data_IF_751745039412
#
_entry.id   IF_751745039412
#
_cell.length_a   1.000
_cell.length_b   1.000
_cell.length_c   1.000
_cell.angle_alpha   90.00
_cell.angle_beta   90.00
_cell.angle_gamma   90.00
#
_symmetry.space_group_name_H-M   'P 1'
#
loop_
_entity.id
_entity.type
_entity.pdbx_description
1 polymer ?
#
# COMPACT_ATOMS: atom_id res chain seq x y z
N UNK A 1 -25.69 -19.91 17.81
CA UNK A 1 -25.48 -18.84 17.74
C UNK A 1 -24.32 -18.17 16.82
N UNK A 2 -24.79 -18.05 15.33
CA UNK A 2 -23.44 -17.59 14.37
C UNK A 2 -22.77 -16.66 14.94
N UNK A 3 -21.35 -16.99 14.91
CA UNK A 3 -19.98 -16.56 15.16
C UNK A 3 -20.24 -15.22 14.74
N UNK A 4 -19.49 -14.48 15.01
CA UNK A 4 -19.22 -12.44 14.87
C UNK A 4 -17.39 -12.52 14.88
N UNK A 5 -16.95 -11.68 13.76
CA UNK A 5 -15.97 -11.43 13.64
C UNK A 5 -15.50 -9.74 13.82
N UNK A 6 -15.05 -9.81 14.90
CA UNK A 6 -14.56 -8.01 14.80
C UNK A 6 -13.90 -7.11 13.95
N UNK A 7 -13.72 -6.08 13.75
CA UNK A 7 -12.86 -5.67 12.73
C UNK A 7 -11.99 -4.25 13.48
N UNK A 8 -11.14 -4.04 13.68
CA UNK A 8 -10.71 -2.91 14.05
C UNK A 8 -9.30 -2.00 13.09
N UNK A 9 -9.85 -0.97 12.56
CA UNK A 9 -9.33 -0.50 11.78
C UNK A 9 -9.76 0.76 11.45
N UNK A 10 -9.05 1.72 10.19
CA UNK A 10 -9.73 2.87 9.96
C UNK A 10 -10.40 2.43 8.62
N UNK A 11 -11.76 2.16 9.15
CA UNK A 11 -12.70 1.43 7.90
C UNK A 11 -13.37 2.66 7.15
N UNK A 12 -13.52 3.86 7.52
CA UNK A 12 -14.05 4.95 6.60
C UNK A 12 -15.42 4.54 5.93
N UNK A 13 -16.18 4.29 5.87
CA UNK A 13 -17.44 3.77 4.85
C UNK A 13 -17.68 5.11 4.29
N UNK A 14 -17.41 6.14 4.46
CA UNK A 14 -18.14 7.17 3.85
C UNK A 14 -17.48 7.44 2.56
N UNK A 15 -15.84 6.82 2.49
CA UNK A 15 -14.79 6.94 1.63
C UNK A 15 -14.30 8.49 1.46
N UNK A 16 -14.48 9.07 2.45
CA UNK A 16 -13.54 10.28 2.80
C UNK A 16 -11.83 10.20 2.49
N UNK A 17 -11.53 9.39 2.40
CA UNK A 17 -10.00 9.08 2.60
C UNK A 17 -8.99 7.70 1.82
N UNK A 18 -8.39 8.13 0.86
CA UNK A 18 -7.93 7.55 0.38
C UNK A 18 -6.40 7.33 0.25
N UNK A 19 -6.08 7.09 1.36
CA UNK A 19 -4.84 6.95 1.97
C UNK A 19 -4.69 4.98 1.52
N UNK A 20 -3.61 4.51 2.02
CA UNK A 20 -3.42 2.99 2.07
C UNK A 20 -4.19 2.33 2.90
N UNK A 21 -3.42 2.69 3.82
CA UNK A 21 -4.30 1.98 5.14
C UNK A 21 -6.15 1.77 4.76
N UNK A 22 -6.33 3.33 4.60
CA UNK A 22 -7.93 2.85 4.75
C UNK A 22 -8.31 2.09 3.94
N UNK A 23 -7.57 1.97 2.20
CA UNK A 23 -8.28 1.40 1.13
C UNK A 23 -7.64 -0.12 2.14
N UNK A 24 -6.48 -0.62 2.04
CA UNK A 24 -6.87 -1.93 2.68
C UNK A 24 -7.25 -2.52 3.83
N UNK A 25 -7.99 -1.39 4.91
CA UNK A 25 -8.73 -1.89 6.15
C UNK A 25 -10.26 -2.08 5.29
N UNK A 26 -10.86 -1.24 4.51
CA UNK A 26 -11.97 -1.15 3.50
C UNK A 26 -12.15 -2.07 2.82
N UNK A 27 -10.87 -2.72 2.15
CA UNK A 27 -11.02 -4.06 0.66
C UNK A 27 -11.36 -4.91 1.95
N UNK A 28 -10.57 -5.53 3.37
CA UNK A 28 -10.77 -6.27 4.00
C UNK A 28 -12.39 -6.66 4.24
N UNK A 29 -12.63 -4.83 4.71
CA UNK A 29 -14.02 -4.79 5.44
C UNK A 29 -15.14 -5.56 4.85
N UNK A 30 -15.00 -5.21 3.37
CA UNK A 30 -16.00 -5.62 2.03
C UNK A 30 -15.62 -6.90 1.86
N UNK A 31 -15.03 -7.27 1.54
CA UNK A 31 -14.36 -9.55 1.47
C UNK A 31 -14.95 -9.80 2.87
N UNK A 32 -14.49 -9.54 3.98
CA UNK A 32 -15.47 -10.12 5.41
C UNK A 32 -17.01 -10.11 5.43
N UNK A 33 -17.57 -9.06 5.11
CA UNK A 33 -18.64 -8.92 4.54
C UNK A 33 -19.66 -9.51 3.73
N UNK A 34 -18.65 -9.88 2.26
CA UNK A 34 -19.31 -10.50 0.94
C UNK A 34 -19.13 -12.04 1.26
N UNK A 35 -18.42 -12.65 2.73
CA UNK A 35 -17.41 -13.93 2.84
C UNK A 35 -18.92 -14.30 4.26
N UNK A 36 -19.27 -13.71 4.61
CA UNK A 36 -20.12 -14.14 6.35
C UNK A 36 -21.02 -12.89 6.57
N UNK A 37 -21.31 -12.32 5.97
CA UNK A 37 -22.59 -11.43 5.76
C UNK A 37 -22.46 -10.14 6.85
N UNK A 38 -22.92 -8.98 6.36
CA UNK A 38 -22.52 -7.78 6.75
C UNK A 38 -22.93 -7.76 8.52
N UNK A 39 -24.47 -8.36 8.81
CA UNK A 39 -24.58 -8.46 10.27
C UNK A 39 -23.60 -8.96 11.08
N UNK A 40 -22.89 -10.17 10.58
CA UNK A 40 -21.82 -10.70 11.23
C UNK A 40 -20.42 -9.99 11.92
N UNK A 41 -20.15 -8.60 10.99
CA UNK A 41 -18.98 -7.74 10.93
C UNK A 41 -19.13 -6.75 11.83
N UNK A 42 -18.58 -6.82 13.51
CA UNK A 42 -18.83 -5.91 14.24
C UNK A 42 -17.46 -4.97 14.22
N UNK A 43 -17.29 -3.87 13.36
CA UNK A 43 -16.75 -2.80 13.28
C UNK A 43 -16.19 -1.67 14.52
N UNK A 44 -15.21 -1.54 14.28
CA UNK A 44 -14.25 -0.62 15.15
C UNK A 44 -13.84 0.58 14.28
N UNK A 45 -14.79 1.18 14.26
CA UNK A 45 -13.69 2.32 13.02
C UNK A 45 -12.52 3.27 14.17
N UNK A 46 -11.59 3.74 13.58
CA UNK A 46 -10.56 4.12 14.25
C UNK A 46 -10.48 5.68 13.43
N UNK A 47 -10.89 5.41 12.77
CA UNK A 47 -11.18 7.28 11.91
C UNK A 47 -11.40 8.43 12.96
N UNK A 48 -10.75 9.20 13.24
CA UNK A 48 -10.82 10.59 13.90
C UNK A 48 -10.83 9.55 15.56
N UNK A 49 -10.26 8.57 16.32
CA UNK A 49 -10.21 8.36 17.29
C UNK A 49 -10.00 9.24 18.73
N UNK A 50 -9.20 10.13 18.33
CA UNK A 50 -8.62 11.30 19.15
C UNK A 50 -9.55 12.10 18.92
N UNK A 51 -10.32 12.59 18.41
CA UNK A 51 -11.84 13.81 18.54
C UNK A 51 -12.90 12.83 18.89
N UNK A 52 -13.50 11.77 18.49
CA UNK A 52 -14.27 10.68 19.13
C UNK A 52 -14.16 9.24 19.93
N UNK A 53 -13.30 9.77 21.31
CA UNK A 53 -12.66 8.46 22.12
C UNK A 53 -13.66 8.15 22.49
N UNK A 54 -15.15 8.16 22.71
CA UNK A 54 -16.39 7.63 23.55
C UNK A 54 -17.04 6.92 22.81
N UNK A 55 -17.72 7.47 21.21
CA UNK A 55 -17.44 6.36 20.39
C UNK A 55 -16.56 5.09 19.96
N UNK A 56 -15.25 5.14 19.75
CA UNK A 56 -14.74 4.29 19.76
C UNK A 56 -14.63 3.47 20.30
N UNK A 57 -14.46 3.75 21.96
CA UNK A 57 -14.27 3.15 23.14
C UNK A 57 -16.19 2.16 23.46
N UNK A 58 -17.46 2.62 23.04
CA UNK A 58 -18.52 1.64 22.97
C UNK A 58 -18.57 0.94 21.53
N UNK A 59 -18.09 1.21 20.54
CA UNK A 59 -17.75 0.48 19.57
C UNK A 59 -16.92 -0.80 19.94
N UNK A 60 -15.44 -0.54 20.60
CA UNK A 60 -14.78 -1.69 20.81
C UNK A 60 -15.43 -2.50 22.28
N UNK A 61 -15.94 -1.74 23.24
CA UNK A 61 -16.56 -2.64 24.47
C UNK A 61 -17.92 -3.79 23.40
N UNK A 62 -18.44 -3.24 22.74
CA UNK A 62 -19.47 -4.13 21.43
C UNK A 62 -18.54 -5.31 20.80
N UNK A 63 -17.66 -5.00 20.54
CA UNK A 63 -16.77 -5.77 19.59
C UNK A 63 -16.23 -6.90 20.93
N UNK A 64 -15.49 -6.60 21.95
CA UNK A 64 -15.54 -7.47 22.62
C UNK A 64 -16.26 -8.41 23.62
N UNK A 65 -17.72 -7.89 23.34
CA UNK A 65 -18.73 -8.54 24.26
C UNK A 65 -19.18 -9.66 23.05
N UNK A 66 -19.38 -9.44 21.70
CA UNK A 66 -19.63 -9.70 20.91
C UNK A 66 -18.81 -10.69 19.92
N UNK A 67 -17.90 -10.92 19.85
CA UNK A 67 -16.46 -11.35 19.12
C UNK A 67 -15.65 -12.01 19.75
N UNK A 68 -15.32 -13.17 18.81
CA UNK A 68 -14.14 -13.70 19.37
C UNK A 68 -12.86 -13.84 18.52
N UNK A 69 -13.45 -13.30 17.48
CA UNK A 69 -12.69 -13.59 16.31
C UNK A 69 -12.11 -11.69 15.94
N UNK A 70 -11.08 -11.43 16.15
CA UNK A 70 -10.79 -10.09 15.53
C UNK A 70 -9.73 -9.60 14.79
N UNK A 71 -10.14 -9.32 13.90
CA UNK A 71 -9.17 -8.92 13.02
C UNK A 71 -8.89 -7.23 13.34
N UNK A 72 -7.23 -6.85 13.00
CA UNK A 72 -7.26 -5.82 13.48
C UNK A 72 -6.17 -5.14 12.45
N UNK A 73 -6.29 -3.79 11.81
CA UNK A 73 -5.56 -3.53 10.97
C UNK A 73 -5.74 -1.73 11.37
N UNK A 74 -4.02 -1.95 12.35
CA UNK A 74 -3.24 -0.29 13.00
C UNK A 74 -1.93 0.26 12.53
N UNK A 75 -2.05 1.43 12.30
CA UNK A 75 -0.84 2.40 11.80
C UNK A 75 -0.07 2.01 13.58
N UNK A 76 0.84 2.68 13.57
CA UNK A 76 1.87 3.24 14.51
C UNK A 76 0.95 3.73 15.53
N UNK A 77 0.73 4.40 15.29
CA UNK A 77 -0.18 5.16 16.42
C UNK A 77 -1.21 4.53 16.74
N UNK A 78 -1.92 4.00 16.37
CA UNK A 78 -3.70 2.78 16.67
C UNK A 78 -2.45 1.55 17.29
N UNK A 79 -1.60 1.11 16.87
CA UNK A 79 -0.36 -0.16 17.88
C UNK A 79 -0.50 0.04 19.40
N UNK A 80 -0.27 1.17 19.11
CA UNK A 80 0.59 2.12 20.56
C UNK A 80 -0.85 1.87 21.82
N UNK A 81 -1.68 1.92 21.08
CA UNK A 81 -2.90 2.42 22.01
C UNK A 81 -3.65 0.94 22.24
N UNK A 82 -4.11 0.17 21.24
CA UNK A 82 -4.78 -0.78 20.85
C UNK A 82 -4.04 -2.58 21.19
N UNK A 83 -3.16 -2.17 21.04
CA UNK A 83 -1.97 -3.69 20.85
C UNK A 83 -2.10 -4.20 22.53
N UNK A 84 -2.08 -3.40 23.64
CA UNK A 84 -1.94 -3.78 24.86
C UNK A 84 -2.89 -4.52 25.40
N UNK A 85 -4.11 -3.83 24.94
CA UNK A 85 -5.24 -4.14 25.09
C UNK A 85 -5.83 -5.46 24.61
N UNK A 86 -5.54 -5.60 23.11
CA UNK A 86 -6.10 -6.66 22.91
C UNK A 86 -5.48 -7.79 23.15
N UNK A 87 -4.03 -7.62 23.58
CA UNK A 87 -3.03 -8.74 24.08
C UNK A 87 -3.56 -9.06 25.51
N UNK A 88 -4.07 -8.26 26.05
CA UNK A 88 -4.93 -8.65 27.87
C UNK A 88 -6.32 -9.25 27.50
N UNK A 89 -6.47 -8.94 25.96
CA UNK A 89 -8.18 -9.58 25.86
C UNK A 89 -7.82 -11.00 25.31
N UNK A 90 -6.71 -11.31 24.40
CA UNK A 90 -6.05 -12.63 23.87
C UNK A 90 -6.02 -13.66 25.36
N UNK A 91 -4.99 -13.42 26.58
CA UNK A 91 -4.78 -13.82 27.45
C UNK A 91 -5.78 -14.17 28.60
N UNK A 92 -6.60 -13.18 28.65
CA UNK A 92 -7.49 -12.97 29.92
C UNK A 92 -8.83 -13.66 28.84
N UNK A 93 -9.53 -13.23 28.27
CA UNK A 93 -10.28 -13.90 27.69
C UNK A 93 -10.73 -14.61 26.45
N UNK A 94 -9.11 -15.36 26.12
CA UNK A 94 -9.23 -16.12 25.16
C UNK A 94 -9.65 -15.90 23.90
N UNK A 95 -9.50 -14.53 23.29
CA UNK A 95 -9.93 -13.65 22.12
C UNK A 95 -8.45 -14.12 21.05
N UNK A 96 -9.33 -14.51 19.90
CA UNK A 96 -8.32 -14.80 18.38
C UNK A 96 -8.24 -13.44 17.82
N UNK A 97 -6.59 -12.94 17.91
CA UNK A 97 -6.43 -11.59 17.35
C UNK A 97 -5.54 -11.96 16.25
N UNK A 98 -6.32 -11.49 14.85
CA UNK A 98 -5.71 -11.75 13.90
C UNK A 98 -4.90 -9.81 13.01
N UNK A 99 -3.76 -9.89 13.28
CA UNK A 99 -3.42 -8.61 12.66
C UNK A 99 -2.58 -8.74 11.52
N UNK A 100 -2.74 -7.90 10.84
CA UNK A 100 -2.50 -7.57 9.36
C UNK A 100 -1.91 -6.14 9.53
N UNK A 101 -0.52 -6.38 8.94
CA UNK A 101 0.34 -5.04 9.34
C UNK A 101 -0.16 -4.03 8.01
N UNK A 102 -0.03 -2.90 9.08
CA UNK A 102 0.07 -1.72 7.81
C UNK A 102 1.60 -1.04 7.94
N UNK A 103 2.31 -0.94 7.02
CA UNK A 103 3.68 -0.41 6.86
C UNK A 103 5.17 -1.34 7.19
N UNK A 104 5.81 -0.82 6.94
CA UNK A 104 7.18 -1.23 6.98
C UNK A 104 7.49 -1.49 8.04
N UNK A 105 7.51 -0.26 9.11
CA UNK A 105 8.74 -0.16 10.02
C UNK A 105 7.96 -1.07 11.34
N UNK A 106 7.75 -2.14 11.59
CA UNK A 106 7.02 -3.37 12.55
C UNK A 106 8.43 -3.73 13.16
N UNK A 107 9.56 -4.00 13.12
CA UNK A 107 10.94 -4.77 13.39
C UNK A 107 11.33 -3.28 13.79
N UNK A 108 11.53 -2.71 13.24
CA UNK A 108 11.86 -1.11 14.22
C UNK A 108 11.42 -0.99 15.56
N UNK A 109 10.04 -0.89 15.78
CA UNK A 109 9.23 -0.62 16.59
C UNK A 109 9.36 -1.95 17.61
N UNK A 110 9.89 -3.00 16.89
CA UNK A 110 9.53 -4.08 18.01
C UNK A 110 11.16 -4.26 18.67
N UNK A 111 12.21 -3.56 17.78
CA UNK A 111 13.61 -2.93 18.52
C UNK A 111 13.48 -2.01 19.75
N UNK A 112 13.26 -1.28 19.37
CA UNK A 112 12.40 0.13 20.59
C UNK A 112 11.79 -0.81 21.47
N UNK A 113 10.89 -1.43 21.92
CA UNK A 113 10.40 -1.73 23.21
C UNK A 113 9.80 -3.64 22.68
N UNK A 114 10.19 -4.38 23.36
CA UNK A 114 10.19 -5.28 24.16
C UNK A 114 8.70 -5.92 24.46
N UNK A 115 8.06 -5.25 24.92
CA UNK A 115 6.74 -5.69 25.18
C UNK A 115 5.73 -5.85 23.99
N UNK A 116 5.95 -4.69 22.52
CA UNK A 116 5.26 -5.41 21.41
C UNK A 116 5.92 -6.55 21.34
N UNK A 117 6.92 -7.17 20.83
CA UNK A 117 7.33 -8.64 20.46
C UNK A 117 6.14 -9.46 21.72
N UNK A 118 5.80 -9.45 22.89
CA UNK A 118 5.14 -10.17 23.69
C UNK A 118 3.89 -9.99 23.53
N UNK A 119 3.41 -8.53 22.92
CA UNK A 119 1.86 -8.54 22.53
C UNK A 119 1.43 -8.77 21.58
N UNK A 120 2.48 -9.00 20.41
CA UNK A 120 2.51 -10.03 18.83
C UNK A 120 2.53 -11.15 19.11
N UNK A 121 3.42 -11.71 19.80
CA UNK A 121 3.46 -13.29 19.96
C UNK A 121 1.80 -13.47 21.00
N UNK A 122 0.92 -12.97 21.57
CA UNK A 122 -0.04 -13.51 22.33
C UNK A 122 -1.61 -13.08 21.06
N UNK A 123 -1.13 -12.82 19.98
CA UNK A 123 -2.13 -12.74 19.01
C UNK A 123 -2.21 -14.20 18.38
N UNK A 124 -3.01 -14.56 17.68
CA UNK A 124 -3.14 -15.74 16.79
C UNK A 124 -2.10 -16.09 15.68
N UNK A 125 -2.14 -14.71 14.83
CA UNK A 125 -1.25 -14.49 13.83
C UNK A 125 -0.72 -13.66 13.89
N UNK A 126 0.27 -12.84 13.40
CA UNK A 126 0.36 -11.17 12.45
C UNK A 126 1.09 -11.40 10.87
N UNK A 127 -0.02 -10.99 10.41
CA UNK A 127 0.14 -11.43 8.95
C UNK A 127 0.66 -9.64 8.82
N UNK A 128 2.32 -10.26 7.56
CA UNK A 128 3.10 -9.61 7.13
C UNK A 128 3.62 -9.75 5.76
N UNK A 129 3.72 -8.27 5.05
CA UNK A 129 3.38 -8.12 4.16
C UNK A 129 4.22 -8.34 3.21
N UNK A 130 5.79 -8.63 3.55
CA UNK A 130 7.66 -9.06 3.55
C UNK A 130 7.67 -10.44 3.51
N UNK A 131 8.85 -10.89 3.10
CA UNK A 131 9.89 -12.44 3.51
C UNK A 131 10.39 -11.62 4.30
N UNK A 132 11.04 -10.75 4.17
CA UNK A 132 12.32 -10.73 4.74
C UNK A 132 11.78 -9.96 6.12
N UNK A 133 10.88 -9.28 6.23
CA UNK A 133 10.35 -8.30 7.21
C UNK A 133 9.87 -9.34 8.18
N UNK A 134 9.31 -11.05 7.52
CA UNK A 134 8.77 -12.21 8.55
C UNK A 134 10.61 -12.53 9.30
N UNK A 135 11.29 -12.83 8.14
CA UNK A 135 12.49 -13.02 8.43
C UNK A 135 13.19 -12.50 10.01
N UNK A 136 13.06 -10.93 9.74
CA UNK A 136 13.75 -9.83 10.72
C UNK A 136 12.61 -10.14 11.59
N UNK A 137 11.32 -9.96 11.91
CA UNK A 137 10.72 -10.62 13.11
C UNK A 137 11.05 -11.30 14.17
N UNK A 138 10.84 -12.90 13.02
CA UNK A 138 11.53 -13.60 13.76
C UNK A 138 12.70 -13.92 14.68
N UNK A 139 13.71 -13.80 13.80
CA UNK A 139 15.18 -13.32 14.79
C UNK A 139 14.81 -12.55 16.24
N UNK A 140 13.94 -10.97 16.20
CA UNK A 140 13.49 -10.32 16.84
C UNK A 140 12.87 -11.34 18.30
N UNK A 141 12.31 -12.68 17.68
CA UNK A 141 11.59 -13.26 18.59
C UNK A 141 10.09 -13.44 18.50
N UNK A 142 9.77 -12.63 17.64
CA UNK A 142 8.16 -12.80 17.21
C UNK A 142 7.92 -13.98 16.53
N UNK A 143 7.21 -15.08 16.90
CA UNK A 143 7.03 -16.52 16.80
C UNK A 143 6.18 -16.70 15.62
N UNK A 144 5.28 -15.86 15.58
CA UNK A 144 3.56 -16.40 14.70
C UNK A 144 3.55 -15.23 13.76
N UNK A 145 4.61 -14.93 12.66
CA UNK A 145 4.61 -14.28 11.89
C UNK A 145 4.04 -15.41 10.80
N UNK A 146 3.22 -14.70 9.72
CA UNK A 146 2.68 -15.22 8.32
C UNK A 146 3.23 -14.39 7.41
N UNK A 147 3.84 -14.81 6.20
CA UNK A 147 3.83 -14.29 5.28
C UNK A 147 2.55 -13.68 4.28
N UNK A 148 1.85 -12.68 4.14
CA UNK A 148 0.16 -12.48 2.99
C UNK A 148 0.84 -10.79 2.93
N UNK A 149 1.04 -10.57 1.54
CA UNK A 149 1.47 -9.84 0.98
C UNK A 149 0.36 -8.77 1.16
N UNK A 150 0.94 -7.23 0.57
CA UNK A 150 -0.66 -6.46 0.40
C UNK A 150 -1.59 -6.77 -0.78
N UNK A 151 -1.98 -6.83 -0.67
CA UNK A 151 -3.53 -7.12 -1.87
C UNK A 151 -4.63 -6.25 -1.93
N UNK A 152 -5.12 -6.21 -3.35
CA UNK A 152 -6.08 -4.97 -3.57
C UNK A 152 -7.19 -5.85 -4.69
N UNK A 153 -8.23 -5.63 -4.48
CA UNK A 153 -9.69 -6.26 -5.21
C UNK A 153 -9.18 -5.41 -6.54
N UNK A 154 -8.34 -6.20 -7.77
CA UNK A 154 -7.85 -5.44 -8.69
C UNK A 154 -8.18 -7.16 -10.21
N UNK A 155 -8.31 -6.19 -10.97
CA UNK A 155 -8.57 -7.04 -12.02
C UNK A 155 -7.32 -6.83 -13.28
N UNK A 156 -6.07 -7.78 -13.19
CA UNK A 156 -4.81 -7.39 -14.07
C UNK A 156 -5.54 -7.52 -15.52
N UNK A 157 -5.27 -6.31 -16.40
CA UNK A 157 -5.49 -6.53 -18.13
C UNK A 157 -4.93 -7.62 -18.10
N UNK A 158 -5.55 -8.36 -19.49
CA UNK A 158 -5.33 -9.45 -20.47
C UNK A 158 -4.45 -9.24 -21.61
N UNK A 159 -3.46 -10.43 -21.89
CA UNK A 159 -2.30 -9.77 -22.99
C UNK A 159 -3.00 -9.04 -23.96
N UNK A 160 -4.27 -9.51 -24.73
CA UNK A 160 -4.08 -8.31 -25.33
C UNK A 160 -5.17 -6.93 -25.58
N UNK A 161 -5.25 -6.60 -23.99
CA UNK A 161 -5.88 -5.67 -23.30
C UNK A 161 -4.43 -4.49 -23.88
N UNK A 162 -3.31 -5.07 -23.24
CA UNK A 162 -2.25 -4.27 -23.48
C UNK A 162 -1.81 -3.82 -24.73
N UNK A 163 -1.57 -1.90 -24.44
CA UNK A 163 -1.06 -1.38 -25.45
C UNK A 163 0.10 -0.43 -25.14
N UNK A 164 0.99 -0.06 -25.95
CA UNK A 164 2.41 0.73 -25.81
C UNK A 164 1.89 2.12 -26.01
N UNK A 165 1.71 3.02 -25.31
CA UNK A 165 1.49 4.08 -25.85
C UNK A 165 2.77 4.53 -26.77
N UNK A 166 1.98 5.24 -27.61
CA UNK A 166 2.81 5.96 -28.71
C UNK A 166 2.51 7.40 -28.78
N UNK A 167 3.53 7.90 -29.27
CA UNK A 167 3.54 9.66 -29.96
C UNK A 167 4.12 10.45 -28.36
N UNK A 168 4.23 11.55 -28.64
CA UNK A 168 4.73 12.79 -27.69
C UNK A 168 3.57 13.26 -27.11
N UNK A 169 3.28 13.82 -26.22
CA UNK A 169 5.16 13.22 -25.01
C UNK A 169 4.45 11.92 -24.03
N UNK A 170 5.94 11.42 -24.10
CA UNK A 170 6.13 10.28 -23.52
C UNK A 170 4.96 10.82 -21.51
N UNK A 171 4.36 9.74 -21.08
CA UNK A 171 3.35 10.59 -19.95
C UNK A 171 3.62 9.35 -19.12
N UNK A 172 4.70 10.36 -18.55
CA UNK A 172 4.94 9.63 -17.01
C UNK A 172 3.53 9.90 -15.85
N UNK A 173 3.72 9.12 -15.07
CA UNK A 173 2.48 9.31 -13.29
C UNK A 173 3.05 8.91 -12.32
N UNK A 174 2.68 9.71 -11.61
CA UNK A 174 2.67 9.57 -10.00
C UNK A 174 1.77 9.02 -9.00
N UNK A 175 1.29 7.78 -8.44
CA UNK A 175 -0.22 7.68 -7.65
C UNK A 175 0.66 7.66 -6.09
N UNK A 176 0.65 8.71 -5.49
CA UNK A 176 1.05 9.34 -3.70
C UNK A 176 0.06 10.22 -3.24
N UNK A 177 0.50 9.97 -1.61
CA UNK A 177 0.37 10.97 -1.10
C UNK A 177 1.06 11.88 -1.31
N UNK A 178 0.71 13.29 -2.08
CA UNK A 178 1.61 14.54 -2.18
C UNK A 178 2.27 15.25 -1.13
N UNK A 179 3.86 14.58 -0.85
CA UNK A 179 4.28 15.04 0.70
C UNK A 179 5.71 14.78 -0.10
N UNK A 180 6.59 15.46 0.90
CA UNK A 180 8.27 15.55 0.30
C UNK A 180 8.76 14.54 0.50
N UNK A 181 8.31 13.13 0.94
CA UNK A 181 8.78 11.84 1.76
C UNK A 181 8.83 11.31 0.84
N UNK A 182 7.91 11.45 -0.51
CA UNK A 182 7.08 10.83 -1.63
C UNK A 182 8.11 10.63 -2.49
N UNK A 183 8.69 11.83 -2.50
CA UNK A 183 9.72 12.34 -3.89
C UNK A 183 8.97 12.92 -5.08
N UNK A 184 7.86 13.67 -4.32
CA UNK A 184 6.99 14.41 -5.69
C UNK A 184 8.09 15.32 -6.34
N UNK A 185 9.16 16.34 -5.61
CA UNK A 185 10.05 17.09 -5.97
C UNK A 185 11.49 16.54 -7.24
N UNK A 186 11.63 15.21 -6.43
CA UNK A 186 12.41 14.41 -7.55
C UNK A 186 11.77 14.08 -8.58
N UNK A 187 10.47 13.89 -9.04
CA UNK A 187 9.68 13.43 -10.06
C UNK A 187 9.54 14.63 -10.84
N UNK A 188 9.52 15.74 -10.50
CA UNK A 188 9.30 17.12 -10.99
C UNK A 188 10.62 17.62 -11.61
N UNK A 189 11.43 17.55 -10.86
CA UNK A 189 12.55 17.57 -11.53
C UNK A 189 13.54 16.89 -12.34
N UNK A 190 13.23 15.41 -12.15
CA UNK A 190 13.71 14.35 -12.77
C UNK A 190 13.16 14.69 -14.32
N UNK A 191 11.95 14.53 -14.30
CA UNK A 191 10.91 15.35 -15.75
C UNK A 191 11.29 16.47 -16.40
N UNK A 192 11.77 17.55 -15.68
CA UNK A 192 12.18 19.01 -16.05
C UNK A 192 13.93 18.74 -17.00
N UNK A 193 14.83 17.69 -16.06
CA UNK A 193 15.79 17.17 -16.59
C UNK A 193 15.56 16.39 -17.98
N UNK A 194 14.68 15.68 -17.91
CA UNK A 194 14.11 14.94 -19.71
C UNK A 194 14.31 15.80 -20.39
N UNK A 195 12.82 16.95 -20.34
CA UNK A 195 12.26 17.84 -21.15
C UNK A 195 13.75 18.88 -21.67
N UNK A 196 14.36 19.22 -20.51
CA UNK A 196 15.05 20.13 -21.45
C UNK A 196 16.22 19.57 -21.89
N UNK A 197 16.58 18.11 -22.27
CA UNK A 197 17.32 17.69 -22.89
C UNK A 197 16.61 17.16 -24.14
N UNK A 198 15.70 16.64 -23.66
CA UNK A 198 14.98 16.23 -25.42
C UNK A 198 13.94 17.19 -25.85
N UNK A 199 13.62 18.24 -25.56
CA UNK A 199 12.49 18.95 -25.99
C UNK A 199 11.26 19.08 -24.97
N UNK A 200 10.61 20.38 -24.66
CA UNK A 200 9.88 20.85 -23.64
C UNK A 200 8.33 19.89 -23.99
N UNK A 201 8.53 19.02 -25.26
CA UNK A 201 6.74 18.57 -25.62
C UNK A 201 7.50 16.99 -25.42
N UNK A 202 8.73 16.41 -25.29
CA UNK A 202 9.24 14.92 -25.29
C UNK A 202 8.59 14.67 -24.05
N UNK A 203 8.36 14.90 -22.62
CA UNK A 203 7.79 14.68 -21.62
C UNK A 203 6.24 15.42 -21.02
N UNK A 204 6.03 14.03 -20.03
CA UNK A 204 4.91 14.93 -19.52
C UNK A 204 4.72 14.22 -18.09
N UNK A 205 4.19 14.72 -17.14
CA UNK A 205 3.94 14.40 -15.95
C UNK A 205 2.30 14.30 -15.15
N UNK A 206 1.88 13.69 -14.98
CA UNK A 206 0.20 13.76 -14.07
C UNK A 206 0.79 13.34 -12.78
N UNK A 207 0.11 13.43 -12.14
CA UNK A 207 0.25 13.75 -10.74
C UNK A 207 -0.72 13.20 -9.83
N UNK A 208 -1.30 12.28 -8.93
CA UNK A 208 -2.11 11.95 -8.17
C UNK A 208 -2.58 11.34 -7.48
N UNK A 209 -3.27 11.80 -6.43
CA UNK A 209 -3.25 11.40 -4.78
C UNK A 209 -3.25 12.81 -4.08
N UNK A 210 -4.22 12.47 -2.52
CA UNK A 210 -4.39 13.73 -1.86
C UNK A 210 -2.91 14.52 -1.55
N UNK A 211 -3.32 15.58 -1.56
CA UNK A 211 -2.10 16.75 -1.01
C UNK A 211 -2.01 16.72 0.42
N UNK A 212 -1.23 16.60 0.97
CA UNK A 212 -0.75 16.96 2.37
C UNK A 212 -0.91 18.39 2.31
N UNK A 213 -1.56 18.85 3.44
CA UNK A 213 -1.93 20.18 3.94
C UNK A 213 -0.48 21.12 3.83
N UNK A 214 0.92 20.38 4.90
CA UNK A 214 2.10 20.89 5.16
C UNK A 214 2.85 21.24 3.91
N UNK A 215 2.68 20.31 2.90
CA UNK A 215 3.27 20.44 1.85
C UNK A 215 2.68 21.25 0.29
N UNK A 216 1.56 21.58 0.51
CA UNK A 216 0.44 22.77 -0.29
C UNK A 216 1.71 23.83 -1.04
N UNK A 217 2.17 24.87 -0.40
CA UNK A 217 3.11 26.20 -0.91
C UNK A 217 3.91 25.68 -1.82
N UNK A 218 4.73 24.53 -1.03
CA UNK A 218 5.89 24.21 -1.78
C UNK A 218 5.39 23.48 -3.10
N UNK A 219 4.30 22.13 -2.91
CA UNK A 219 3.39 22.07 -4.27
C UNK A 219 3.15 22.61 -5.25
N UNK A 220 2.52 23.19 -4.82
CA UNK A 220 1.96 24.83 -5.52
C UNK A 220 3.21 25.41 -6.77
N UNK A 221 4.44 25.62 -5.51
CA UNK A 221 5.30 26.85 -6.24
C UNK A 221 6.02 25.38 -7.34
N UNK A 222 6.48 24.09 -6.89
CA UNK A 222 6.88 23.73 -7.81
C UNK A 222 6.59 22.90 -9.23
N UNK A 223 4.78 22.83 -9.22
CA UNK A 223 4.14 22.82 -9.97
C UNK A 223 3.80 24.36 -11.26
N UNK A 224 4.17 25.32 -10.28
CA UNK A 224 3.82 26.77 -11.19
C UNK A 224 5.05 26.99 -11.88
N UNK A 225 6.08 26.28 -11.93
CA UNK A 225 7.63 26.35 -12.36
C UNK A 225 7.72 25.33 -13.43
N UNK A 226 6.53 24.01 -13.54
CA UNK A 226 6.83 22.94 -14.29
C UNK A 226 5.58 22.74 -15.66
N UNK A 227 5.86 23.13 -16.38
CA UNK A 227 4.57 23.66 -17.46
C UNK A 227 4.42 21.92 -18.10
N UNK A 228 5.30 21.05 -17.97
CA UNK A 228 4.97 19.67 -18.37
C UNK A 228 4.25 18.79 -17.26
N UNK A 229 4.32 19.21 -16.02
CA UNK A 229 3.85 18.76 -14.94
C UNK A 229 2.08 19.50 -14.49
N UNK A 230 1.53 17.95 -14.19
CA UNK A 230 -0.53 18.77 -13.98
C UNK A 230 -0.68 18.10 -12.58
N UNK A 231 -1.13 18.34 -11.36
CA UNK A 231 -1.67 17.74 -10.91
C UNK A 231 -3.31 17.53 -11.12
N UNK A 232 -3.54 15.98 -10.62
CA UNK A 232 -4.98 15.57 -11.58
C UNK A 232 -5.75 15.60 -10.16
N UNK A 233 -5.39 15.72 -8.74
CA UNK A 233 -6.53 15.38 -7.77
C UNK A 233 -6.45 14.05 -7.35
N UNK A 234 -7.44 13.50 -6.37
CA UNK A 234 -7.29 11.78 -6.09
C UNK A 234 -8.44 11.13 -7.02
N UNK A 235 -7.82 10.11 -7.29
CA UNK A 235 -8.30 8.88 -8.19
C UNK A 235 -9.32 8.08 -7.28
N UNK A 236 -9.77 7.89 -7.79
CA UNK A 236 -10.74 6.62 -6.97
C UNK A 236 -10.49 4.97 -6.97
N UNK A 237 -10.06 4.40 -5.74
CA UNK A 237 -9.32 2.78 -5.63
C UNK A 237 -9.34 2.05 -6.80
N UNK A 238 -10.54 2.09 -7.49
CA UNK A 238 -11.28 0.71 -8.43
C UNK A 238 -10.81 1.36 -9.65
N UNK A 239 -10.15 3.16 -9.76
CA UNK A 239 -10.19 3.37 -11.48
C UNK A 239 -8.65 3.69 -11.67
N UNK A 240 -8.25 3.10 -10.65
CA UNK A 240 -6.50 2.82 -10.37
C UNK A 240 -5.94 2.13 -11.73
N UNK A 241 -6.35 1.61 -12.03
CA UNK A 241 -5.77 0.31 -12.73
C UNK A 241 -6.35 1.45 -14.47
N UNK A 242 -7.46 1.37 -14.64
CA UNK A 242 -7.82 2.12 -16.18
C UNK A 242 -7.18 3.28 -16.28
N UNK A 243 -6.64 4.16 -15.12
CA UNK A 243 -6.58 5.12 -14.82
C UNK A 243 -4.59 4.65 -16.03
N UNK A 244 -4.02 4.04 -15.29
CA UNK A 244 -2.39 3.82 -15.18
C UNK A 244 -2.09 3.48 -16.45
N UNK A 245 -3.29 2.74 -17.44
CA UNK A 245 -2.92 1.89 -18.06
C UNK A 245 -2.34 2.35 -19.72
N UNK A 246 -3.01 3.81 -19.23
CA UNK A 246 -2.78 4.99 -19.91
C UNK A 246 -1.65 5.61 -20.25
N UNK A 247 -0.36 5.08 -19.53
CA UNK A 247 0.76 5.73 -19.19
C UNK A 247 1.81 4.98 -19.64
N UNK A 248 2.96 5.53 -19.88
CA UNK A 248 4.47 5.34 -20.15
C UNK A 248 4.89 4.65 -18.86
N UNK A 249 5.09 5.17 -17.89
CA UNK A 249 5.52 4.75 -16.63
C UNK A 249 5.04 5.22 -15.60
N UNK A 250 4.85 4.31 -14.32
CA UNK A 250 4.84 4.88 -12.91
C UNK A 250 6.22 5.16 -12.60
N UNK A 251 6.26 6.57 -11.49
CA UNK A 251 7.32 7.18 -11.07
C UNK A 251 6.84 6.82 -9.80
N UNK A 252 7.54 6.09 -8.75
CA UNK A 252 7.47 5.68 -7.65
C UNK A 252 9.58 6.10 -7.08
N UNK A 253 9.62 7.37 -6.54
CA UNK A 253 10.88 8.06 -6.12
C UNK A 253 10.75 8.03 -4.33
N UNK A 254 10.22 7.35 -3.72
CA UNK A 254 9.60 7.14 -2.53
C UNK A 254 11.61 7.55 -1.73
N UNK A 255 11.34 8.12 -0.76
CA UNK A 255 12.39 8.32 0.60
C UNK A 255 12.03 8.07 1.85
N UNK A 256 10.75 7.31 1.31
CA UNK A 256 10.01 7.07 3.15
C UNK A 256 11.02 5.74 3.41
N UNK A 257 11.57 5.88 4.48
CA UNK A 257 12.44 5.09 4.83
C UNK A 257 11.73 3.63 5.38
N UNK A 258 9.90 3.43 5.95
CA UNK A 258 9.27 2.96 6.47
C UNK A 258 8.24 2.38 5.66
N UNK A 259 8.43 2.49 4.03
CA UNK A 259 7.40 2.19 2.76
C UNK A 259 7.58 0.43 3.22
N UNK A 260 6.04 -0.13 2.78
CA UNK A 260 5.97 -1.25 3.00
C UNK A 260 5.82 -1.89 1.78
N UNK A 261 4.39 -2.26 1.69
CA UNK A 261 4.16 -3.09 0.34
C UNK A 261 2.78 -2.14 -0.37
N UNK A 262 3.68 -1.28 -1.17
CA UNK A 262 2.80 -0.02 -1.36
C UNK A 262 1.46 -0.10 -2.73
N UNK A 263 0.21 -0.16 -2.22
CA UNK A 263 -0.92 -0.77 -3.17
C UNK A 263 -1.03 -0.07 -4.74
N UNK A 264 -0.07 0.82 -4.83
CA UNK A 264 0.22 2.16 -6.12
C UNK A 264 0.81 1.13 -6.98
N UNK A 265 2.06 0.12 -6.34
CA UNK A 265 2.42 -0.61 -7.15
C UNK A 265 1.95 -2.00 -7.96
N UNK A 266 0.96 -2.49 -7.08
CA UNK A 266 0.28 -3.35 -7.39
C UNK A 266 -0.41 -3.08 -8.37
N UNK A 267 -1.42 -1.80 -8.38
CA UNK A 267 -1.98 -1.13 -9.56
C UNK A 267 -1.32 -0.95 -10.91
N UNK A 268 -0.24 -0.76 -10.62
CA UNK A 268 0.73 -0.62 -11.66
C UNK A 268 1.05 -1.92 -12.56
N UNK A 269 1.89 -2.44 -11.70
CA UNK A 269 1.61 -3.68 -12.39
C UNK A 269 0.37 -4.52 -12.82
N UNK A 270 -0.57 -4.23 -12.30
CA UNK A 270 -1.97 -5.09 -12.79
C UNK A 270 -2.28 -4.01 -14.02
N UNK A 271 -1.87 -2.78 -14.20
CA UNK A 271 -2.07 -2.47 -15.50
C UNK A 271 -1.31 -2.28 -16.34
N UNK A 272 -0.26 -3.37 -16.13
CA UNK A 272 1.01 -3.13 -16.88
C UNK A 272 1.71 -2.33 -17.23
N UNK A 273 1.72 -1.60 -16.44
CA UNK A 273 2.61 -0.32 -16.09
C UNK A 273 3.90 -0.45 -15.73
N UNK A 274 5.19 -0.47 -16.68
CA UNK A 274 6.67 -0.23 -15.86
C UNK A 274 6.46 0.55 -14.74
N UNK A 275 7.75 0.39 -13.67
CA UNK A 275 7.77 1.13 -12.73
C UNK A 275 9.33 1.48 -12.77
N UNK A 276 9.20 2.79 -12.31
CA UNK A 276 10.97 3.61 -11.99
C UNK A 276 11.01 3.85 -10.51
N UNK A 277 11.58 3.10 -10.06
CA UNK A 277 11.90 3.32 -8.41
C UNK A 277 12.85 3.57 -7.91
N UNK A 278 12.87 4.32 -6.28
CA UNK A 278 13.93 4.38 -5.45
C UNK A 278 13.71 2.67 -4.67
N UNK A 279 14.76 1.84 -4.59
CA UNK A 279 15.13 1.29 -3.71
C UNK A 279 14.73 0.93 -2.69
N UNK A 280 13.64 1.22 -2.41
CA UNK A 280 13.04 0.82 -0.86
C UNK A 280 13.28 -0.44 -0.06
N UNK A 281 13.36 -0.99 1.25
CA UNK A 281 13.36 -1.81 1.75
C UNK A 281 12.91 -3.34 1.35
N UNK A 282 11.87 -3.43 0.67
CA UNK A 282 11.14 -4.31 -0.13
C UNK A 282 10.74 -4.12 -1.02
N UNK A 283 11.98 -3.38 -1.75
CA UNK A 283 11.86 -3.46 -3.55
C UNK A 283 11.54 -4.78 -4.32
N UNK A 284 12.45 -6.23 -4.09
CA UNK A 284 13.15 -6.80 -4.59
C UNK A 284 11.81 -7.82 -4.47
N UNK A 285 10.93 -7.82 -3.56
CA UNK A 285 9.46 -8.22 -3.39
C UNK A 285 9.21 -8.42 -4.36
N UNK A 286 8.99 -6.99 -4.85
CA UNK A 286 7.71 -6.66 -5.87
C UNK A 286 8.16 -5.92 -7.05
N UNK A 287 9.34 -5.97 -7.40
CA UNK A 287 10.14 -5.06 -8.87
C UNK A 287 11.35 -5.77 -9.31
N UNK A 288 11.74 -5.68 -10.43
CA UNK A 288 12.79 -6.37 -10.82
C UNK A 288 13.15 -5.81 -12.30
N UNK A 289 14.76 -5.11 -11.84
CA UNK A 289 15.50 -4.12 -13.24
C UNK A 289 15.19 -5.36 -13.96
N UNK A 290 15.08 -4.75 -15.21
CA UNK A 290 15.08 -4.81 -16.80
C UNK A 290 13.68 -5.58 -17.21
N UNK A 291 12.88 -6.36 -16.16
CA UNK A 291 11.46 -6.81 -16.54
C UNK A 291 10.43 -6.26 -16.19
N UNK A 292 10.21 -5.28 -14.93
CA UNK A 292 8.91 -4.61 -14.44
C UNK A 292 9.18 -3.14 -14.50
N UNK A 293 10.20 -2.96 -14.83
CA UNK A 293 11.25 -1.45 -15.04
C UNK A 293 12.53 -1.16 -14.37
N UNK A 294 13.03 -0.46 -13.94
CA UNK A 294 14.52 0.17 -13.41
C UNK A 294 13.90 0.83 -12.09
N UNK A 295 15.42 0.60 -10.98
CA UNK A 295 15.40 1.35 -10.07
C UNK A 295 16.77 1.78 -9.71
N UNK A 296 16.47 2.75 -9.20
CA UNK A 296 18.06 3.63 -8.81
C UNK A 296 18.33 3.61 -6.68
N UNK A 297 19.07 3.96 -6.31
CA UNK A 297 19.24 4.14 -5.00
C UNK A 297 18.23 5.18 -4.19
N UNK A 298 17.77 4.16 -2.97
CA UNK A 298 17.14 5.06 -2.29
C UNK A 298 17.88 6.31 -1.55
N UNK A 299 17.00 7.28 -1.50
CA UNK A 299 17.39 8.84 -1.60
C UNK A 299 17.76 8.86 -2.71
N UNK A 300 18.18 9.20 -3.56
CA UNK A 300 18.89 9.38 -4.57
C UNK A 300 18.16 10.59 -5.17
N UNK A 301 19.31 11.17 -5.82
CA UNK A 301 18.03 12.71 -6.15
C UNK A 301 17.66 12.52 -7.45
N UNK A 302 17.43 13.43 -8.06
CA UNK A 302 16.36 13.67 -9.20
C UNK A 302 17.08 13.41 -10.66
N UNK A 303 18.30 13.60 -10.45
CA UNK A 303 19.32 12.96 -11.91
C UNK A 303 19.55 11.26 -12.09
N UNK A 304 19.27 10.78 -10.67
CA UNK A 304 19.50 9.48 -10.88
C UNK A 304 18.15 8.38 -11.25
N UNK A 305 16.75 9.51 -11.12
CA UNK A 305 15.53 8.99 -11.57
C UNK A 305 15.32 9.36 -12.89
N UNK A 306 16.57 10.57 -13.34
CA UNK A 306 16.11 10.38 -14.75
C UNK A 306 17.00 9.45 -15.47
N UNK A 307 17.97 9.17 -15.21
CA UNK A 307 18.88 8.01 -15.31
C UNK A 307 18.29 6.73 -15.41
N UNK A 308 17.07 6.50 -14.49
CA UNK A 308 16.56 5.40 -14.40
C UNK A 308 15.66 5.05 -15.41
N UNK A 309 14.84 6.94 -15.51
CA UNK A 309 14.29 6.61 -16.67
C UNK A 309 14.59 6.38 -18.13
N UNK A 310 15.54 7.07 -18.42
CA UNK A 310 16.68 6.68 -19.59
C UNK A 310 16.81 5.40 -19.73
N UNK A 311 17.53 4.33 -18.73
CA UNK A 311 17.52 2.90 -18.68
C UNK A 311 16.16 2.33 -19.33
N UNK A 312 14.90 2.97 -19.18
CA UNK A 312 13.91 2.44 -19.50
C UNK A 312 13.60 2.89 -20.88
N UNK A 313 13.72 4.42 -21.07
CA UNK A 313 13.62 4.80 -23.03
C UNK A 313 14.31 3.75 -23.72
N UNK A 314 15.96 3.91 -23.37
CA UNK A 314 16.72 2.76 -23.78
C UNK A 314 15.95 1.46 -24.37
N UNK A 315 14.96 0.68 -23.93
CA UNK A 315 14.75 -0.52 -23.53
C UNK A 315 13.32 -0.22 -24.61
N UNK A 316 12.73 1.01 -25.02
CA UNK A 316 11.32 0.92 -25.41
C UNK A 316 10.93 0.23 -26.73
N UNK A 317 11.84 -0.75 -27.23
CA UNK A 317 11.84 -1.84 -28.16
C UNK A 317 11.24 -3.02 -27.32
N UNK A 318 11.31 -3.19 -25.93
CA UNK A 318 10.76 -4.35 -25.30
C UNK A 318 9.61 -3.75 -24.38
N UNK A 319 9.17 -2.34 -24.63
CA UNK A 319 7.91 -2.20 -24.05
C UNK A 319 6.91 -3.14 -23.53
N UNK A 320 6.61 -3.89 -24.85
CA UNK A 320 5.28 -5.00 -24.52
C UNK A 320 5.79 -5.97 -23.38
N UNK A 321 7.20 -6.03 -23.35
CA UNK A 321 7.82 -7.04 -22.28
C UNK A 321 7.34 -7.29 -21.16
N UNK A 322 8.26 -5.69 -20.63
CA UNK A 322 7.89 -4.94 -19.70
C UNK A 322 6.01 -5.15 -19.28
N UNK A 323 5.46 -5.27 -19.86
CA UNK A 323 4.04 -4.79 -19.78
C UNK A 323 3.58 -6.38 -19.23
N UNK A 324 3.83 -7.33 -20.33
CA UNK A 324 3.78 -8.61 -20.10
C UNK A 324 4.10 -9.53 -18.45
N UNK A 325 5.47 -8.52 -18.42
CA UNK A 325 6.02 -8.87 -16.69
C UNK A 325 5.65 -8.15 -15.73
N UNK A 326 5.17 -7.11 -16.07
CA UNK A 326 4.20 -6.56 -14.93
C UNK A 326 2.86 -6.76 -14.61
N UNK A 327 1.92 -8.16 -15.75
CA UNK A 327 0.98 -8.74 -15.44
C UNK A 327 1.40 -9.75 -15.22
N UNK A 328 2.61 -10.76 -15.45
CA UNK A 328 2.40 -11.92 -14.35
C UNK A 328 3.00 -11.66 -13.14
N UNK A 329 3.72 -10.17 -12.52
CA UNK A 329 3.89 -9.90 -11.23
C UNK A 329 3.01 -9.53 -10.58
N UNK A 330 1.67 -9.21 -11.06
CA UNK A 330 0.58 -8.73 -10.23
C UNK A 330 -0.03 -9.98 -9.75
N UNK A 331 -0.23 -11.23 -10.96
CA UNK A 331 -1.03 -12.18 -10.54
C UNK A 331 -0.72 -12.71 -9.20
N UNK A 332 0.29 -12.87 -8.27
CA UNK A 332 0.19 -13.57 -6.87
C UNK A 332 -0.37 -12.36 -5.78
N UNK A 333 -1.15 -10.92 -6.30
CA UNK A 333 -1.46 -9.94 -5.57
C UNK A 333 -2.68 -9.94 -5.36
N UNK A 334 -4.04 -10.40 -5.99
CA UNK A 334 -5.07 -10.67 -6.20
C UNK A 334 -6.23 -11.15 -5.09
N UNK A 335 -6.78 -10.21 -4.24
CA UNK A 335 -7.37 -10.58 -3.50
C UNK A 335 -7.83 -11.55 -2.65
N UNK A 336 -8.74 -12.21 -3.77
CA UNK A 336 -9.31 -13.59 -4.38
C UNK A 336 -8.52 -14.61 -3.15
N UNK A 337 -7.39 -14.67 -3.68
CA UNK A 337 -6.54 -15.80 -3.46
C UNK A 337 -5.68 -15.55 -1.49
N UNK A 338 -5.40 -14.39 -1.57
CA UNK A 338 -5.17 -14.20 -0.20
C UNK A 338 -6.22 -13.25 1.03
N UNK A 339 -7.30 -13.40 0.21
CA UNK A 339 -8.38 -13.44 1.44
C UNK A 339 -8.68 -14.77 1.65
N UNK A 340 -8.61 -15.53 0.73
CA UNK A 340 -9.23 -17.12 1.43
C UNK A 340 -8.38 -17.51 2.38
N UNK A 341 -6.92 -17.58 2.03
CA UNK A 341 -6.08 -17.51 3.02
C UNK A 341 -6.13 -17.00 4.97
N UNK A 342 -6.35 -15.77 4.70
CA UNK A 342 -7.12 -15.38 5.74
C UNK A 342 -8.12 -16.06 6.31
N UNK A 343 -9.20 -16.49 5.23
CA UNK A 343 -10.15 -16.54 5.92
C UNK A 343 -10.54 -18.29 6.98
N UNK A 344 -9.67 -18.98 6.00
CA UNK A 344 -9.30 -20.10 6.28
C UNK A 344 -8.38 -20.24 7.64
N UNK A 345 -7.45 -19.08 8.25
CA UNK A 345 -6.94 -19.33 9.24
C UNK A 345 -7.91 -18.67 10.54
N UNK A 346 -8.93 -18.12 10.15
CA UNK A 346 -9.63 -17.57 11.13
C UNK A 346 -10.84 -18.94 11.17
N UNK A 347 -11.31 -19.73 10.00
CA UNK A 347 -12.05 -20.58 10.22
C UNK A 347 -11.59 -21.36 10.98
N UNK A 348 -10.54 -22.09 10.77
CA UNK A 348 -9.95 -22.79 12.00
C UNK A 348 -9.95 -23.08 12.97
N UNK A 349 -10.51 -22.43 13.91
CA UNK A 349 -10.99 -22.39 15.32
C UNK A 349 -12.85 -22.23 15.02
N UNK A 350 -13.37 -22.55 14.12
CA UNK A 350 -14.76 -22.69 13.97
C UNK A 350 -15.37 -24.48 14.23
N UNK A 351 -14.58 -25.28 14.16
CA UNK A 351 -15.03 -26.48 14.00
C UNK A 351 -14.98 -27.45 15.38
#
# INVERSE_FOLDING_TARGET
>A
MQRKIGLIGRVDPRRTMCDGQTVKTRTIWQMLCERYGEDRIVVVDTLNYKKEPFRVAREYRRCMKECDDIVVLLSRNGRKFFFPLLARQAANNGKRIFHSLIGGSLADNVRESSSLARQLNSFRVNWIESRDLVDELTDLGVCNCSFLPNFKQIVPLHGDELKVPSGMPRRLCMFARMTEKKGVKEAIDATGILCSRDGANAWALDLYGPLDQDFRDEFEMELANAPFARYCGCAEPDESVEILRGYWALLFPTRYESEGFPGTVIDALAAGLPVVASRWAYYSEMLHDGETGFSYEHGGDASMLASAIDLLADNDYRMMDFKRACIRRAAPYSADKLFDQMAECIEEGWK
#
